data_IF_547298314834
#
_entry.id   IF_547298314834
#
_cell.length_a   1.000
_cell.length_b   1.000
_cell.length_c   1.000
_cell.angle_alpha   90.00
_cell.angle_beta   90.00
_cell.angle_gamma   90.00
#
_symmetry.space_group_name_H-M   'P 1'
#
loop_
_entity.id
_entity.type
_entity.pdbx_description
1 polymer ?
#
# COMPACT_ATOMS: atom_id res chain seq x y z
N UNK A 1 -15.43 4.84 -23.49
CA UNK A 1 -14.55 5.89 -22.76
C UNK A 1 -15.03 5.45 -21.41
N UNK A 2 -14.00 5.14 -20.98
CA UNK A 2 -14.29 4.24 -19.94
C UNK A 2 -14.02 5.24 -18.49
N UNK A 3 -15.50 5.92 -17.78
CA UNK A 3 -16.07 6.47 -17.07
C UNK A 3 -15.67 6.00 -15.72
N UNK A 4 -14.94 7.27 -15.03
CA UNK A 4 -14.38 7.41 -13.69
C UNK A 4 -14.60 5.91 -12.93
N UNK A 5 -13.24 5.31 -12.31
CA UNK A 5 -14.11 4.59 -11.20
C UNK A 5 -13.97 5.51 -9.74
N UNK A 6 -15.29 6.01 -9.80
CA UNK A 6 -15.83 6.10 -8.36
C UNK A 6 -14.82 4.89 -7.39
N UNK A 7 -13.25 5.70 -6.84
CA UNK A 7 -13.08 4.70 -5.50
C UNK A 7 -14.44 4.46 -4.64
N UNK A 8 -14.79 3.33 -4.70
CA UNK A 8 -15.67 2.94 -4.07
C UNK A 8 -15.50 3.16 -2.29
N UNK A 9 -16.02 4.17 -1.15
CA UNK A 9 -15.66 4.17 -0.72
C UNK A 9 -16.51 3.99 0.67
N UNK A 10 -16.29 2.05 0.58
CA UNK A 10 -16.12 1.22 1.68
C UNK A 10 -15.08 0.36 1.60
N UNK A 11 -14.61 0.65 2.38
CA UNK A 11 -13.64 -0.17 3.47
C UNK A 11 -12.09 -0.26 2.86
N UNK A 12 -11.01 0.45 3.09
CA UNK A 12 -9.90 0.84 3.39
C UNK A 12 -9.70 0.17 4.60
N UNK A 13 -9.17 -1.28 4.95
CA UNK A 13 -8.70 -1.45 6.05
C UNK A 13 -7.78 -0.91 7.22
N UNK A 14 -7.57 -1.16 8.29
CA UNK A 14 -6.72 0.36 8.78
C UNK A 14 -6.82 1.99 8.67
N UNK A 15 -8.24 2.20 8.95
CA UNK A 15 -8.80 3.60 8.66
C UNK A 15 -8.46 4.22 7.25
N UNK A 16 -7.79 4.23 6.54
CA UNK A 16 -7.23 4.98 4.94
C UNK A 16 -8.89 5.76 4.62
N UNK A 17 -9.51 6.94 5.24
CA UNK A 17 -10.22 7.89 4.94
C UNK A 17 -10.28 8.47 3.52
N UNK A 18 -10.81 8.67 2.14
CA UNK A 18 -10.39 9.26 1.68
C UNK A 18 -10.53 10.74 1.45
N UNK A 19 -10.92 10.90 2.69
CA UNK A 19 -11.22 12.11 3.01
C UNK A 19 -9.65 12.66 4.07
N UNK A 20 -9.25 14.03 3.77
CA UNK A 20 -8.01 14.58 4.53
C UNK A 20 -6.90 13.58 5.02
N UNK A 21 -6.58 12.78 5.43
CA UNK A 21 -5.49 12.23 5.96
C UNK A 21 -4.35 11.53 4.75
N UNK A 22 -3.29 12.22 5.25
CA UNK A 22 -2.12 11.90 4.06
C UNK A 22 -1.66 10.49 4.34
N UNK A 23 -1.62 9.42 3.10
CA UNK A 23 -1.57 7.83 3.27
C UNK A 23 -0.92 7.72 3.96
N UNK A 24 0.66 8.31 4.48
CA UNK A 24 1.71 8.04 4.79
C UNK A 24 1.70 8.34 6.13
N UNK A 25 0.88 9.45 6.67
CA UNK A 25 0.69 9.45 8.14
C UNK A 25 0.05 8.69 8.87
N UNK A 26 -1.25 8.54 7.93
CA UNK A 26 -2.06 6.98 8.70
C UNK A 26 -1.35 5.97 8.62
N UNK A 27 -0.02 5.23 7.69
CA UNK A 27 0.60 4.60 8.16
C UNK A 27 1.96 4.77 9.14
N UNK A 28 2.02 5.82 9.37
CA UNK A 28 3.21 6.22 10.45
C UNK A 28 2.56 5.43 11.43
N UNK A 29 1.08 6.34 12.29
CA UNK A 29 0.15 5.97 13.18
C UNK A 29 0.02 4.38 13.24
N UNK A 30 -0.24 3.47 12.29
CA UNK A 30 -0.44 2.55 12.46
C UNK A 30 0.84 1.70 12.86
N UNK A 31 1.91 1.64 12.17
CA UNK A 31 3.50 1.27 12.75
C UNK A 31 3.51 1.38 13.84
N UNK A 32 3.55 2.68 14.79
CA UNK A 32 3.91 3.50 15.65
C UNK A 32 2.71 2.21 16.79
N UNK A 33 1.36 2.21 16.66
CA UNK A 33 0.09 1.26 17.20
C UNK A 33 0.61 -0.26 17.20
N UNK A 34 1.80 -0.88 16.27
CA UNK A 34 2.51 -2.02 16.40
C UNK A 34 1.88 -3.08 15.36
N UNK A 35 0.96 -2.27 14.67
CA UNK A 35 0.29 -2.98 13.08
C UNK A 35 1.55 -3.85 12.58
N UNK A 36 1.08 -5.11 12.60
CA UNK A 36 1.93 -5.98 12.17
C UNK A 36 2.09 -5.60 10.04
N UNK A 37 2.84 -5.34 9.77
CA UNK A 37 3.07 -4.91 7.94
C UNK A 37 2.97 -6.83 7.42
N UNK A 38 2.43 -7.40 7.52
CA UNK A 38 2.91 -8.28 6.85
C UNK A 38 0.83 -9.50 7.20
N UNK A 39 -0.11 -8.62 8.21
CA UNK A 39 -1.04 -8.41 8.53
C UNK A 39 -1.85 -8.65 7.39
N UNK A 40 -2.72 -9.63 7.12
CA UNK A 40 -3.38 -9.23 5.37
C UNK A 40 -4.77 -8.61 6.08
N UNK A 41 -5.71 -8.00 5.53
CA UNK A 41 -6.85 -8.43 5.57
C UNK A 41 -7.82 -9.47 5.22
N UNK A 42 -9.10 -8.88 5.04
CA UNK A 42 -10.24 -10.26 4.35
C UNK A 42 -9.92 -9.93 2.89
N UNK A 43 -9.12 -9.18 2.31
CA UNK A 43 -8.95 -9.45 0.39
C UNK A 43 -7.54 -10.05 0.60
N UNK A 44 -7.20 -10.39 1.78
CA UNK A 44 -5.47 -10.67 1.32
C UNK A 44 -4.62 -9.60 1.50
N UNK A 45 -5.46 -8.50 1.62
CA UNK A 45 -3.98 -7.35 1.12
C UNK A 45 -3.22 -6.81 2.59
N UNK A 46 -1.94 -6.67 2.41
CA UNK A 46 -1.14 -6.46 3.23
C UNK A 46 -1.10 -4.69 3.38
N UNK A 47 -0.47 -4.06 4.18
CA UNK A 47 -0.13 -2.83 4.23
C UNK A 47 0.70 -2.12 3.24
N UNK A 48 1.27 -3.09 1.77
CA UNK A 48 2.01 -2.73 1.24
C UNK A 48 1.43 -2.77 -0.42
N UNK A 49 0.20 -3.42 -0.64
CA UNK A 49 -0.59 -3.59 -0.88
C UNK A 49 -1.43 -2.53 -1.22
N UNK A 50 -1.84 -1.29 -0.18
CA UNK A 50 -2.37 -0.46 0.18
C UNK A 50 -1.69 0.56 -0.54
N UNK A 51 0.09 0.79 0.28
CA UNK A 51 1.13 1.70 -0.44
C UNK A 51 0.93 1.52 -1.70
N UNK A 52 1.28 0.15 -2.40
CA UNK A 52 1.07 0.41 -3.95
C UNK A 52 -0.22 1.14 -4.65
N UNK A 53 -1.39 0.52 -3.96
CA UNK A 53 -2.74 1.58 -4.66
C UNK A 53 -2.87 2.36 -4.41
N UNK A 54 -2.56 3.51 -3.31
CA UNK A 54 -2.58 4.57 -2.96
C UNK A 54 -1.49 5.63 -2.66
N UNK A 55 -0.52 5.48 -2.35
CA UNK A 55 1.51 6.54 -2.68
C UNK A 55 1.45 6.02 -3.71
N UNK A 56 2.17 8.18 -4.12
CA UNK A 56 2.19 7.96 -5.68
C UNK A 56 3.71 8.69 -5.67
N UNK A 57 4.52 8.77 -6.02
CA UNK A 57 5.74 9.91 -6.00
C UNK A 57 6.61 9.51 -4.87
N UNK A 58 6.94 10.62 -3.91
CA UNK A 58 7.41 10.96 -2.85
C UNK A 58 6.74 10.28 -2.03
N UNK A 59 5.69 10.10 -2.17
CA UNK A 59 4.53 9.62 -0.74
C UNK A 59 5.10 7.99 -0.98
N UNK A 60 4.99 7.80 -2.29
CA UNK A 60 5.71 6.04 -2.47
C UNK A 60 7.08 5.51 -1.55
N UNK A 61 8.45 6.88 -2.18
CA UNK A 61 9.22 6.55 -1.27
C UNK A 61 8.79 6.71 0.20
N UNK A 62 8.63 7.71 1.07
CA UNK A 62 8.57 7.73 2.53
C UNK A 62 7.36 6.28 2.93
N UNK A 63 6.75 6.05 2.13
CA UNK A 63 5.92 4.82 2.75
C UNK A 63 6.55 3.75 2.27
N UNK A 64 7.61 3.25 1.80
CA UNK A 64 8.60 2.30 2.15
C UNK A 64 9.46 2.31 2.83
N UNK A 65 10.05 3.49 3.31
CA UNK A 65 11.13 3.93 4.12
C UNK A 65 10.36 4.06 5.58
N UNK A 66 9.17 4.33 5.93
CA UNK A 66 8.78 4.09 6.71
C UNK A 66 8.14 2.61 7.45
N UNK A 67 8.14 1.80 5.83
CA UNK A 67 8.03 0.31 5.89
C UNK A 67 9.04 -0.29 6.67
N UNK A 68 10.37 0.06 6.52
CA UNK A 68 11.59 -0.78 6.48
C UNK A 68 12.23 -0.30 7.66
N UNK A 69 11.89 0.93 8.12
CA UNK A 69 11.93 1.43 9.60
C UNK A 69 11.61 0.92 10.69
N UNK A 70 10.44 0.33 10.75
CA UNK A 70 9.87 -0.66 11.95
C UNK A 70 9.90 -1.82 11.36
N UNK A 71 9.52 -2.47 10.29
CA UNK A 71 10.04 -4.17 9.65
C UNK A 71 9.87 -4.36 8.42
N UNK A 72 10.87 -5.42 7.88
CA UNK A 72 10.70 -5.80 6.22
C UNK A 72 9.57 -6.00 6.13
N UNK A 73 8.87 -5.87 5.30
CA UNK A 73 7.52 -6.28 4.71
C UNK A 73 8.02 -7.44 3.77
N UNK A 74 6.98 -8.02 4.06
CA UNK A 74 7.22 -9.43 3.10
C UNK A 74 6.27 -9.13 1.49
N UNK A 75 7.77 -8.60 0.47
CA UNK A 75 7.55 -7.81 -1.03
C UNK A 75 6.36 -8.91 -1.60
N UNK A 76 6.50 -9.95 -1.17
CA UNK A 76 6.08 -11.40 -2.36
C UNK A 76 4.91 -11.69 -1.72
N UNK A 77 3.91 -11.13 -0.67
CA UNK A 77 2.64 -11.94 -0.16
C UNK A 77 1.81 -11.65 -1.45
N UNK A 78 1.12 -12.36 -1.76
CA UNK A 78 -0.28 -12.71 -2.64
C UNK A 78 -1.20 -11.85 -1.99
N UNK A 79 -2.54 -11.24 -2.35
CA UNK A 79 -3.79 -11.13 -2.08
C UNK A 79 -4.65 -12.28 -2.65
N UNK A 80 -5.79 -12.31 -2.18
CA UNK A 80 -6.91 -13.17 -2.84
C UNK A 80 -7.28 -12.63 -4.03
N UNK A 81 -6.74 -12.12 -4.99
CA UNK A 81 -6.92 -12.21 -6.41
C UNK A 81 -5.65 -12.75 -7.26
N UNK A 82 -4.62 -13.38 -6.39
CA UNK A 82 -3.43 -13.89 -6.65
C UNK A 82 -2.36 -12.77 -6.92
N UNK A 83 -2.33 -11.05 -6.38
CA UNK A 83 -1.54 -10.17 -6.99
C UNK A 83 -0.47 -9.67 -5.49
N UNK A 84 0.97 -9.83 -5.92
CA UNK A 84 1.64 -9.11 -5.16
C UNK A 84 1.72 -7.73 -5.13
N UNK A 85 1.90 -6.72 -4.27
CA UNK A 85 2.40 -5.06 -4.12
C UNK A 85 2.86 -4.71 -5.48
N UNK A 86 3.48 -5.68 -5.95
CA UNK A 86 4.51 -4.73 -7.13
C UNK A 86 3.58 -4.77 -8.40
N UNK A 87 2.23 -6.02 -8.52
CA UNK A 87 1.20 -6.39 -9.29
C UNK A 87 0.33 -5.43 -9.46
N UNK A 88 0.09 -4.81 -8.35
CA UNK A 88 -0.81 -4.27 -7.70
C UNK A 88 -0.63 -2.16 -7.94
N UNK A 89 0.97 -2.02 -7.93
CA UNK A 89 1.58 -0.98 -8.60
C UNK A 89 1.56 -0.90 -9.65
N UNK A 90 2.17 -1.83 -10.53
CA UNK A 90 1.72 -2.41 -12.09
C UNK A 90 0.31 -1.75 -12.87
N UNK A 91 -0.47 -2.56 -11.85
CA UNK A 91 -2.42 -1.94 -12.34
C UNK A 91 -2.82 -0.66 -12.64
N UNK A 92 -2.35 0.16 -11.96
CA UNK A 92 -2.33 1.06 -11.41
C UNK A 92 -1.21 2.18 -12.04
N UNK A 93 -0.15 2.42 -12.52
CA UNK A 93 0.98 2.86 -13.41
C UNK A 93 2.00 3.51 -12.54
N UNK A 94 1.96 2.73 -11.68
CA UNK A 94 3.15 3.35 -9.99
C UNK A 94 4.21 2.79 -10.63
N UNK A 95 4.77 3.39 -10.95
CA UNK A 95 6.46 3.19 -11.68
C UNK A 95 7.19 3.44 -11.24
N UNK A 96 6.96 4.34 -10.17
CA UNK A 96 8.39 4.32 -9.28
C UNK A 96 7.90 3.57 -8.12
N UNK A 97 6.99 3.23 -7.35
CA UNK A 97 6.79 2.16 -6.81
C UNK A 97 7.48 0.73 -7.34
N UNK A 98 7.11 0.43 -7.91
CA UNK A 98 7.51 -0.79 -8.78
C UNK A 98 9.31 -0.55 -8.67
N UNK A 99 9.85 0.14 -9.48
CA UNK A 99 11.50 0.42 -9.53
C UNK A 99 11.92 0.52 -8.10
N UNK A 100 11.23 1.46 -6.73
CA UNK A 100 11.64 0.70 -5.30
C UNK A 100 11.30 -0.82 -4.76
N UNK A 101 10.27 -1.56 -4.87
CA UNK A 101 10.28 -2.45 -4.68
C UNK A 101 11.07 -3.46 -5.13
N UNK A 102 11.82 -3.24 -7.16
CA UNK A 102 12.48 -4.10 -7.21
C UNK A 102 14.25 -4.15 -6.69
N UNK A 103 14.45 -2.81 -6.30
CA UNK A 103 15.59 -2.64 -5.40
C UNK A 103 15.34 -3.14 -4.00
N UNK A 104 14.37 -3.70 -3.34
CA UNK A 104 14.39 -4.24 -1.99
C UNK A 104 14.15 -5.64 -2.27
N UNK A 105 14.12 -6.25 -3.43
CA UNK A 105 13.34 -7.93 -3.58
C UNK A 105 14.38 -8.42 -3.37
#
# INVERSE_FOLDING_TARGET
LFGGHKANEKYVPYGWSAGSDDPTEILEKLLEAGADVNKTDNRGNTLLHYVAACCRDSMAQKAIELLLDFKLPDVNAVNNEGKTAMDVAADYNNDNLVRLLLKYS
#
